data_IF_190161539057
#
_entry.id   IF_190161539057
#
_cell.length_a   1.000
_cell.length_b   1.000
_cell.length_c   1.000
_cell.angle_alpha   90.00
_cell.angle_beta   90.00
_cell.angle_gamma   90.00
#
_symmetry.space_group_name_H-M   'P 1'
#
loop_
_entity.id
_entity.type
_entity.pdbx_description
1 polymer ?
#
# COMPACT_ATOMS: atom_id res chain seq x y z
N UNK A 1 -1.97 14.91 1.86
CA UNK A 1 -2.73 14.29 1.44
C UNK A 1 -2.44 13.14 0.50
N UNK A 2 -1.78 13.11 -0.42
CA UNK A 2 -0.95 12.32 -1.21
C UNK A 2 0.23 12.05 -0.17
N UNK A 3 0.98 12.23 0.17
CA UNK A 3 1.85 11.87 1.04
C UNK A 3 1.46 11.30 2.29
N UNK A 4 -0.01 11.74 2.80
CA UNK A 4 -0.17 11.08 3.67
C UNK A 4 -0.35 9.92 3.66
N UNK A 5 -1.22 9.18 2.72
CA UNK A 5 -1.78 8.08 1.82
C UNK A 5 -0.99 7.29 1.68
N UNK A 6 0.31 8.18 0.85
CA UNK A 6 1.50 6.87 0.85
C UNK A 6 2.07 6.62 2.12
N UNK A 7 2.31 7.57 3.14
CA UNK A 7 3.15 7.17 4.30
C UNK A 7 2.25 6.30 5.19
N UNK A 8 1.05 6.51 4.69
CA UNK A 8 0.35 5.01 5.80
C UNK A 8 -0.05 4.28 4.57
N UNK A 9 0.46 4.11 3.96
CA UNK A 9 0.35 2.46 2.76
C UNK A 9 1.93 2.10 2.68
N UNK A 10 3.03 2.86 2.75
CA UNK A 10 3.98 2.51 3.75
C UNK A 10 4.54 1.68 4.96
N UNK A 11 3.67 2.59 6.03
CA UNK A 11 3.52 1.84 7.60
C UNK A 11 2.93 0.18 7.50
N UNK A 12 1.73 0.48 6.45
CA UNK A 12 0.87 -0.71 6.21
C UNK A 12 1.67 -1.96 5.71
N UNK A 13 2.81 -1.84 4.66
CA UNK A 13 3.39 -2.66 3.60
C UNK A 13 4.67 -2.83 5.01
N UNK A 14 5.23 -1.96 5.59
CA UNK A 14 6.43 -2.46 6.76
C UNK A 14 5.61 -3.15 8.05
N UNK A 15 4.41 -3.39 8.49
CA UNK A 15 4.07 -3.83 9.46
C UNK A 15 3.83 -5.22 9.01
N UNK A 16 3.24 -5.67 7.59
CA UNK A 16 2.61 -6.57 6.95
C UNK A 16 3.85 -7.38 6.78
N UNK A 17 4.95 -6.71 6.10
CA UNK A 17 6.71 -7.44 5.50
C UNK A 17 7.13 -7.50 7.27
N UNK A 18 7.05 -7.09 8.13
CA UNK A 18 7.78 -7.94 9.25
C UNK A 18 7.21 -9.12 9.73
N UNK A 19 5.76 -9.02 9.55
CA UNK A 19 5.18 -10.71 10.21
C UNK A 19 5.95 -11.56 9.23
N UNK A 20 6.28 -11.78 7.59
CA UNK A 20 7.07 -12.51 7.06
C UNK A 20 8.39 -12.83 7.30
N UNK A 21 9.06 -12.01 8.30
CA UNK A 21 10.52 -12.13 8.89
C UNK A 21 10.70 -13.44 9.71
N UNK A 22 9.48 -13.61 10.31
CA UNK A 22 9.08 -14.73 11.02
C UNK A 22 9.54 -15.78 10.37
N UNK A 23 9.97 -17.28 11.18
CA UNK A 23 10.71 -18.40 11.11
C UNK A 23 9.14 -19.24 10.39
N UNK A 24 8.87 -19.68 9.66
CA UNK A 24 7.50 -20.69 9.05
C UNK A 24 6.84 -21.31 9.62
N UNK A 25 7.14 -22.06 10.86
CA UNK A 25 6.88 -22.41 11.94
C UNK A 25 5.68 -21.66 13.17
N UNK A 26 6.36 -20.54 13.12
CA UNK A 26 5.47 -19.34 13.73
C UNK A 26 4.05 -18.63 13.25
N UNK A 27 4.49 -19.09 11.84
CA UNK A 27 3.64 -18.40 10.56
C UNK A 27 2.38 -19.53 10.99
N UNK A 28 2.51 -20.40 10.73
CA UNK A 28 0.82 -21.90 10.91
C UNK A 28 0.71 -21.64 12.23
N UNK A 29 1.05 -20.42 12.94
CA UNK A 29 0.06 -20.12 13.95
C UNK A 29 -1.65 -19.66 13.73
N UNK A 30 -2.56 -19.88 14.45
CA UNK A 30 -3.85 -19.42 13.65
C UNK A 30 -4.18 -18.51 13.99
N UNK A 31 -3.36 -17.59 15.22
CA UNK A 31 -3.70 -16.68 15.54
C UNK A 31 -3.09 -15.57 14.71
N UNK A 32 -1.69 -15.55 14.07
CA UNK A 32 -0.86 -15.04 13.43
C UNK A 32 -1.43 -15.21 12.27
N UNK A 33 -2.21 -15.91 11.61
CA UNK A 33 -2.71 -16.38 10.46
C UNK A 33 -3.54 -14.95 9.80
N UNK A 34 -4.70 -15.13 11.23
CA UNK A 34 -5.31 -14.04 11.08
C UNK A 34 -4.91 -12.66 11.15
N UNK A 35 -3.61 -12.57 11.98
CA UNK A 35 -3.53 -11.16 11.86
C UNK A 35 -2.80 -10.60 10.36
N UNK A 36 -1.81 -11.77 9.88
CA UNK A 36 -1.46 -12.07 8.68
C UNK A 36 -2.67 -11.24 7.28
N UNK A 37 -3.73 -11.92 7.19
CA UNK A 37 -4.82 -11.82 6.70
C UNK A 37 -5.23 -10.26 7.00
N UNK A 38 -5.82 -9.86 8.27
CA UNK A 38 -6.14 -8.10 8.13
C UNK A 38 -5.20 -7.18 8.16
N UNK A 39 -3.83 -7.56 8.10
CA UNK A 39 -2.95 -6.28 7.25
C UNK A 39 -2.77 -6.76 6.17
N UNK A 40 -2.88 -7.53 5.99
CA UNK A 40 -2.73 -8.00 4.26
C UNK A 40 -4.63 -6.88 3.37
N UNK A 41 -5.50 -7.49 4.41
CA UNK A 41 -6.68 -6.55 3.68
C UNK A 41 -6.40 -4.72 3.63
N UNK A 42 -5.53 -4.71 4.79
CA UNK A 42 -5.27 -3.23 5.13
C UNK A 42 -4.23 -2.74 4.12
N UNK A 43 -3.45 -3.36 4.02
CA UNK A 43 -2.39 -2.91 3.13
C UNK A 43 -3.19 -2.26 1.70
N UNK A 44 -4.29 -3.70 1.34
CA UNK A 44 -4.81 -3.59 -0.43
C UNK A 44 -5.53 -2.54 -0.03
N UNK A 45 -6.77 -2.25 1.07
CA UNK A 45 -7.29 -0.85 0.93
C UNK A 45 -6.72 0.42 1.19
N UNK A 46 -5.41 0.73 1.86
CA UNK A 46 -4.45 1.86 1.51
C UNK A 46 -4.19 2.14 0.22
N UNK A 47 -3.60 0.89 -0.75
CA UNK A 47 -3.26 0.91 -2.00
C UNK A 47 -4.25 1.66 -3.20
N UNK A 48 -5.62 0.98 -2.90
CA UNK A 48 -6.71 1.24 -3.37
C UNK A 48 -6.90 2.83 -3.03
N UNK A 49 -7.04 3.51 -1.89
CA UNK A 49 -7.11 4.89 -1.63
C UNK A 49 -5.86 5.83 -2.35
N UNK A 50 -5.19 5.31 -2.47
CA UNK A 50 -3.55 6.06 -2.79
C UNK A 50 -3.81 6.08 -4.46
N UNK A 51 -3.93 5.12 -4.61
CA UNK A 51 -3.92 4.86 -6.18
C UNK A 51 -5.54 5.48 -6.80
N UNK A 52 -6.64 5.74 -6.40
CA UNK A 52 -7.97 6.54 -6.68
C UNK A 52 -7.89 8.04 -6.13
N UNK A 53 -7.11 8.49 -5.22
CA UNK A 53 -7.03 10.06 -4.84
C UNK A 53 -5.99 10.39 -6.13
N UNK A 54 -5.30 9.37 -6.15
CA UNK A 54 -3.75 10.21 -7.08
C UNK A 54 -4.37 10.49 -8.82
N UNK A 55 -5.15 9.15 -9.40
CA UNK A 55 -5.80 9.22 -10.63
C UNK A 55 -6.61 9.80 -10.41
N UNK A 56 -8.00 10.29 -9.65
CA UNK A 56 -8.80 11.28 -9.57
C UNK A 56 -8.02 13.03 -9.98
N UNK A 57 -7.19 13.12 -8.73
CA UNK A 57 -6.70 14.54 -8.98
C UNK A 57 -5.15 14.57 -10.36
N UNK A 58 -5.03 13.63 -10.94
CA UNK A 58 -4.38 13.62 -12.38
C UNK A 58 -5.60 13.74 -13.47
N UNK A 59 -6.55 13.14 -12.98
CA UNK A 59 -7.52 13.65 -14.18
C UNK A 59 -8.41 15.11 -13.86
N UNK A 60 -8.32 15.42 -13.14
CA UNK A 60 -8.82 16.66 -12.93
C UNK A 60 -7.95 17.89 -13.20
N UNK A 61 -6.47 17.17 -13.51
CA UNK A 61 -5.53 18.54 -14.05
C UNK A 61 -5.20 18.89 -12.31
N UNK A 62 -5.62 18.51 -11.24
CA UNK A 62 -4.25 19.22 -9.96
C UNK A 62 -3.09 18.62 -10.32
N UNK A 63 -2.87 17.41 -10.54
CA UNK A 63 -1.61 17.14 -10.66
C UNK A 63 -0.91 17.05 -11.65
N UNK A 64 0.08 17.21 -12.03
CA UNK A 64 0.95 17.26 -13.69
C UNK A 64 2.00 16.93 -13.34
N UNK A 65 2.52 15.76 -14.34
CA UNK A 65 4.18 15.45 -14.62
C UNK A 65 4.88 16.38 -14.65
N UNK A 66 6.06 16.59 -13.82
CA UNK A 66 7.64 17.49 -14.22
C UNK A 66 8.09 16.98 -15.73
N UNK A 67 7.44 16.49 -16.07
CA UNK A 67 8.16 16.65 -17.49
C UNK A 67 7.36 15.65 -18.81
N UNK A 68 7.54 15.37 -19.47
CA UNK A 68 7.18 14.60 -20.58
C UNK A 68 6.61 13.37 -20.30
N UNK A 69 5.58 12.81 -20.11
CA UNK A 69 5.75 11.42 -19.85
C UNK A 69 4.93 10.43 -21.44
N UNK A 70 6.00 9.94 -21.92
CA UNK A 70 5.99 9.04 -23.18
C UNK A 70 5.96 7.48 -22.87
N UNK A 71 4.73 6.90 -22.00
CA UNK A 71 4.47 5.80 -21.60
C UNK A 71 4.80 4.42 -22.35
N UNK A 72 5.95 4.45 -21.78
CA UNK A 72 7.17 3.40 -22.31
C UNK A 72 8.16 3.29 -21.45
N UNK A 73 8.31 3.94 -20.03
CA UNK A 73 8.90 3.37 -19.13
C UNK A 73 8.47 2.82 -18.32
#
# INVERSE_FOLDING_TARGET
>A
MFEDNQKDLEMAVENLSEMFEKPVAELADVNLRVDIMDKTSYCNKRRVILLADTADNLANGVWSFNGDFNGTD
#
